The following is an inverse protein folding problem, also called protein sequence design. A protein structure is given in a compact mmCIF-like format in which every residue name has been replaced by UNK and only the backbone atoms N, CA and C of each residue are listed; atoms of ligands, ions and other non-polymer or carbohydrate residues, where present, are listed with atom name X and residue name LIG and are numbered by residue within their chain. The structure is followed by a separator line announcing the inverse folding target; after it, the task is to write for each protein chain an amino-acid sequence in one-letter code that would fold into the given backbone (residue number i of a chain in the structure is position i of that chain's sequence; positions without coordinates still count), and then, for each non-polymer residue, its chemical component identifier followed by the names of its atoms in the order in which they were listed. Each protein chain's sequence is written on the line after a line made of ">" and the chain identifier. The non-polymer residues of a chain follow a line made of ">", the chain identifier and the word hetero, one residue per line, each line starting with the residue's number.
data_IF_162229160478
#
_entry.id   IF_162229160478
#
_cell.length_a   1.000
_cell.length_b   1.000
_cell.length_c   1.000
_cell.angle_alpha   90.00
_cell.angle_beta   90.00
_cell.angle_gamma   90.00
#
_symmetry.space_group_name_H-M   'P 1'
#
loop_
_entity.id
_entity.type
_entity.pdbx_description
1 polymer ?
#
# COMPACT_ATOMS: atom_id res chain seq x y z
N UNK A 1 21.03 0.02 11.91
CA UNK A 1 20.58 0.29 10.97
C UNK A 1 19.95 -0.52 10.20
N UNK A 2 20.43 -1.95 10.38
CA UNK A 2 19.82 -3.67 9.86
C UNK A 2 18.69 -4.08 10.23
N UNK A 3 17.64 -3.01 10.65
CA UNK A 3 16.10 -3.95 11.04
C UNK A 3 14.79 -4.00 10.30
N UNK A 4 14.87 -3.32 9.27
CA UNK A 4 13.78 -2.71 8.60
C UNK A 4 13.11 -3.47 7.41
N UNK A 5 13.94 -4.52 7.45
CA UNK A 5 13.28 -5.76 5.91
C UNK A 5 13.40 -7.16 6.05
N UNK A 6 13.27 -7.17 7.31
CA UNK A 6 13.13 -9.07 7.74
C UNK A 6 11.42 -9.15 7.68
N UNK A 7 10.47 -9.01 6.73
CA UNK A 7 9.55 -9.22 6.16
C UNK A 7 8.99 -10.58 5.84
N UNK A 8 8.88 -11.31 7.13
CA UNK A 8 7.81 -12.95 7.18
C UNK A 8 6.85 -12.31 6.30
N UNK A 9 6.90 -12.88 5.03
CA UNK A 9 5.20 -12.86 4.56
C UNK A 9 4.58 -14.56 4.12
N UNK A 10 3.97 -14.91 5.19
CA UNK A 10 3.33 -16.00 4.21
C UNK A 10 2.31 -16.11 3.80
N UNK A 11 1.62 -15.26 3.76
CA UNK A 11 -0.10 -15.41 3.16
C UNK A 11 -0.39 -14.15 2.03
N UNK A 12 0.17 -13.36 1.72
CA UNK A 12 0.09 -12.71 0.33
C UNK A 12 0.07 -13.41 -0.88
N UNK A 13 1.19 -14.33 -0.83
CA UNK A 13 1.29 -15.20 -2.16
C UNK A 13 0.61 -15.85 -2.70
N UNK A 14 -0.62 -16.50 -1.85
CA UNK A 14 -0.90 -17.44 -2.45
C UNK A 14 -2.58 -16.81 -2.97
N UNK A 15 -2.72 -15.18 -2.90
CA UNK A 15 -3.77 -14.58 -3.29
C UNK A 15 -3.15 -14.40 -4.84
N UNK A 16 -1.87 -13.87 -4.59
CA UNK A 16 -1.30 -13.45 -5.98
C UNK A 16 -1.47 -14.48 -7.44
N UNK A 17 -1.14 -15.45 -6.91
CA UNK A 17 -0.91 -16.62 -7.96
C UNK A 17 -3.33 -16.89 -8.44
N UNK A 18 -3.57 -16.73 -7.32
CA UNK A 18 -5.23 -16.98 -8.14
C UNK A 18 -5.87 -16.09 -8.35
N UNK A 19 -5.38 -14.68 -8.40
CA UNK A 19 -6.03 -13.14 -8.42
C UNK A 19 -5.65 -13.04 -10.43
N UNK A 20 -4.41 -13.79 -11.01
CA UNK A 20 -4.16 -13.34 -12.16
C UNK A 20 -5.15 -13.39 -13.18
N UNK A 21 -6.44 -14.45 -12.64
CA UNK A 21 -7.07 -15.03 -13.87
C UNK A 21 -8.58 -13.24 -13.53
N UNK A 22 -8.75 -12.91 -12.59
CA UNK A 22 -9.41 -11.45 -12.97
C UNK A 22 -8.74 -10.03 -13.20
N UNK A 23 -7.79 -10.67 -13.31
CA UNK A 23 -7.06 -9.27 -14.00
C UNK A 23 -6.44 -8.98 -15.34
N UNK A 24 -6.81 -9.80 -16.13
CA UNK A 24 -6.22 -9.76 -17.38
C UNK A 24 -7.23 -9.05 -18.73
N UNK A 25 -8.49 -8.71 -18.09
CA UNK A 25 -9.49 -8.01 -18.85
C UNK A 25 -9.13 -6.50 -18.78
N UNK A 26 -8.09 -5.80 -18.37
CA UNK A 26 -7.70 -4.16 -18.71
C UNK A 26 -6.07 -4.07 -18.94
N UNK A 27 -5.51 -4.81 -18.86
CA UNK A 27 -3.93 -4.74 -19.25
C UNK A 27 -3.23 -4.57 -20.77
N UNK A 28 -3.13 -3.85 -21.32
CA UNK A 28 -2.14 -3.49 -22.58
C UNK A 28 -1.34 -4.43 -22.96
N UNK A 29 -1.05 -5.61 -23.40
CA UNK A 29 -0.46 -6.22 -23.43
C UNK A 29 1.32 -5.67 -23.77
N UNK A 30 1.83 -5.83 -23.16
CA UNK A 30 3.45 -5.36 -23.61
C UNK A 30 3.46 -5.77 -24.58
N UNK A 31 3.76 -5.11 -25.59
CA UNK A 31 4.01 -5.73 -26.91
C UNK A 31 5.26 -6.54 -26.91
N UNK A 32 4.81 -7.70 -27.75
CA UNK A 32 5.32 -8.95 -27.81
C UNK A 32 6.45 -8.34 -28.87
N UNK A 33 7.23 -8.12 -28.59
CA UNK A 33 8.46 -7.80 -29.73
C UNK A 33 8.36 -8.52 -30.63
N UNK A 34 7.76 -8.32 -31.88
CA UNK A 34 7.59 -9.22 -33.13
C UNK A 34 8.71 -10.57 -33.28
N UNK A 35 8.74 -11.61 -32.55
CA UNK A 35 9.86 -12.17 -33.42
C UNK A 35 9.64 -12.31 -35.03
N UNK A 36 10.68 -11.83 -35.58
CA UNK A 36 10.65 -12.47 -37.04
C UNK A 36 10.36 -13.50 -37.28
N UNK A 37 9.79 -13.75 -38.44
CA UNK A 37 9.00 -14.75 -39.29
C UNK A 37 9.78 -16.11 -39.31
N UNK A 38 11.05 -15.92 -39.07
CA UNK A 38 11.68 -17.27 -39.20
C UNK A 38 12.02 -18.21 -38.00
N UNK A 39 11.75 -17.85 -36.96
CA UNK A 39 11.77 -18.75 -35.44
C UNK A 39 10.79 -20.00 -35.48
N UNK A 40 9.82 -20.54 -36.72
CA UNK A 40 9.14 -21.23 -36.93
C UNK A 40 10.17 -22.91 -36.07
N UNK A 41 11.26 -23.17 -35.89
CA UNK A 41 11.44 -24.08 -35.27
C UNK A 41 12.06 -24.13 -33.57
N UNK A 42 12.04 -22.97 -32.99
CA UNK A 42 12.16 -22.12 -31.83
C UNK A 42 10.95 -22.61 -30.83
N UNK A 43 9.83 -22.38 -31.63
CA UNK A 43 8.74 -22.66 -30.92
C UNK A 43 8.40 -24.21 -30.73
N UNK A 44 8.64 -25.37 -31.63
CA UNK A 44 9.07 -26.84 -31.22
C UNK A 44 9.50 -27.30 -30.10
N UNK A 45 10.84 -26.57 -29.95
CA UNK A 45 11.91 -26.94 -28.85
C UNK A 45 11.34 -26.55 -27.38
N UNK A 46 11.14 -25.14 -27.35
CA UNK A 46 10.85 -24.44 -25.79
C UNK A 46 8.79 -25.11 -25.71
N UNK A 47 8.21 -25.64 -26.49
CA UNK A 47 6.93 -26.19 -25.80
C UNK A 47 7.31 -27.66 -25.69
N UNK A 48 8.04 -28.27 -25.51
CA UNK A 48 8.08 -29.59 -24.51
C UNK A 48 8.71 -28.96 -22.90
N UNK A 49 9.46 -27.87 -23.56
CA UNK A 49 10.53 -27.39 -21.99
C UNK A 49 9.14 -26.47 -21.05
N UNK A 50 8.00 -25.78 -22.04
CA UNK A 50 7.55 -25.07 -20.81
C UNK A 50 6.40 -25.78 -20.49
N UNK A 51 6.09 -27.04 -21.34
CA UNK A 51 5.13 -28.02 -21.03
C UNK A 51 5.74 -29.15 -19.62
N UNK A 52 6.78 -29.58 -19.91
CA UNK A 52 7.66 -30.31 -18.58
C UNK A 52 7.52 -28.72 -17.27
N UNK A 53 7.56 -27.31 -17.52
CA UNK A 53 7.83 -27.02 -16.44
C UNK A 53 6.54 -26.45 -15.42
N UNK A 54 5.43 -26.47 -16.88
CA UNK A 54 3.88 -26.41 -16.50
C UNK A 54 3.25 -27.96 -15.63
N UNK A 55 3.59 -28.94 -15.88
CA UNK A 55 3.54 -30.26 -15.98
C UNK A 55 4.50 -30.58 -14.42
N UNK A 56 5.26 -29.84 -14.04
CA UNK A 56 6.28 -30.03 -12.40
C UNK A 56 6.22 -29.26 -11.79
N UNK A 57 5.34 -27.84 -11.91
CA UNK A 57 4.63 -27.28 -11.24
C UNK A 57 3.38 -27.67 -10.31
N UNK A 58 3.12 -28.84 -10.95
CA UNK A 58 2.37 -29.59 -9.73
C UNK A 58 3.00 -30.02 -8.56
N UNK A 59 4.06 -30.57 -8.79
CA UNK A 59 5.12 -31.46 -7.84
C UNK A 59 6.15 -30.69 -7.15
N UNK A 60 5.91 -29.42 -6.79
CA UNK A 60 6.74 -28.17 -6.67
C UNK A 60 7.74 -28.31 -5.43
N UNK A 61 9.01 -28.79 -5.05
CA UNK A 61 9.94 -28.38 -4.69
C UNK A 61 11.48 -28.02 -5.45
N UNK A 62 11.36 -28.89 -6.35
CA UNK A 62 12.74 -28.30 -7.33
C UNK A 62 12.80 -28.13 -8.42
N UNK A 63 11.67 -27.09 -8.88
CA UNK A 63 11.64 -26.62 -10.60
C UNK A 63 12.60 -25.96 -10.95
N UNK A 64 13.37 -25.20 -9.88
CA UNK A 64 14.25 -24.34 -10.33
C UNK A 64 15.86 -25.45 -10.61
N UNK A 65 15.83 -26.37 -9.46
CA UNK A 65 16.94 -27.65 -9.67
C UNK A 65 16.76 -28.60 -11.04
N UNK A 66 15.36 -28.41 -11.28
CA UNK A 66 14.79 -29.12 -12.80
C UNK A 66 15.17 -28.79 -14.07
N UNK A 67 14.96 -27.27 -13.66
CA UNK A 67 15.43 -26.44 -14.77
C UNK A 67 17.02 -26.14 -15.16
N UNK A 68 17.58 -25.74 -13.89
CA UNK A 68 18.99 -25.63 -13.70
C UNK A 68 19.70 -27.18 -14.22
N UNK A 69 19.42 -28.29 -14.00
CA UNK A 69 20.12 -29.57 -15.06
C UNK A 69 19.55 -30.11 -16.18
N UNK A 70 18.74 -29.26 -17.00
CA UNK A 70 18.83 -29.24 -18.23
C UNK A 70 19.63 -29.12 -18.86
N UNK A 71 20.47 -29.66 -19.39
CA UNK A 71 21.92 -29.85 -20.46
C UNK A 71 21.33 -29.71 -21.49
N UNK A 72 21.34 -28.24 -21.93
CA UNK A 72 21.37 -27.85 -23.19
C UNK A 72 22.48 -28.17 -23.98
N UNK A 73 23.28 -28.47 -23.63
CA UNK A 73 24.55 -28.99 -24.68
C UNK A 73 24.66 -30.21 -25.41
N UNK A 74 23.52 -30.75 -24.47
CA UNK A 74 23.28 -32.35 -25.63
C UNK A 74 22.60 -32.16 -26.65
N UNK A 75 21.91 -31.02 -27.19
CA UNK A 75 21.20 -30.94 -28.01
C UNK A 75 21.96 -29.51 -29.47
N UNK A 76 23.23 -29.83 -28.81
CA UNK A 76 23.75 -28.42 -29.22
C UNK A 76 24.33 -28.72 -30.93
N UNK A 77 24.02 -29.89 -31.27
CA UNK A 77 24.55 -30.25 -32.97
C UNK A 77 22.89 -29.50 -33.82
N UNK A 78 23.38 -28.42 -34.33
CA UNK A 78 22.63 -27.91 -35.14
C UNK A 78 22.02 -26.35 -34.93
N UNK A 79 22.75 -25.94 -33.77
CA UNK A 79 22.57 -24.83 -33.43
C UNK A 79 23.83 -23.84 -33.59
N UNK A 80 23.55 -22.58 -34.18
CA UNK A 80 24.37 -21.38 -34.43
C UNK A 80 24.68 -20.87 -32.76
N UNK A 81 25.72 -20.24 -33.17
CA UNK A 81 26.09 -19.69 -31.07
C UNK A 81 25.23 -18.68 -30.74
N UNK A 82 24.81 -18.01 -31.75
CA UNK A 82 23.76 -17.20 -31.16
C UNK A 82 22.33 -17.56 -31.04
N UNK A 83 22.02 -18.50 -31.62
CA UNK A 83 21.05 -19.50 -31.62
C UNK A 83 21.47 -20.13 -29.80
N UNK A 84 21.96 -20.67 -30.03
CA UNK A 84 22.68 -21.07 -27.82
C UNK A 84 22.35 -20.22 -27.09
N UNK A 85 23.01 -18.91 -27.26
CA UNK A 85 22.93 -17.71 -26.68
C UNK A 85 21.11 -17.36 -26.41
N UNK A 86 21.11 -17.43 -27.06
CA UNK A 86 19.54 -17.27 -26.91
C UNK A 86 18.57 -18.04 -26.15
N UNK A 87 18.45 -19.35 -26.28
CA UNK A 87 18.49 -20.38 -25.54
C UNK A 87 18.67 -20.14 -23.59
N UNK A 88 19.80 -20.22 -23.56
CA UNK A 88 20.02 -20.17 -22.56
C UNK A 88 19.31 -18.40 -21.56
N UNK A 89 19.76 -17.30 -22.58
CA UNK A 89 18.79 -15.90 -21.91
C UNK A 89 17.54 -16.46 -21.73
N UNK A 90 16.94 -17.02 -22.33
CA UNK A 90 15.18 -17.92 -22.33
C UNK A 90 15.07 -18.52 -21.05
N UNK A 91 16.25 -19.76 -21.11
CA UNK A 91 16.40 -20.60 -19.73
C UNK A 91 16.61 -19.42 -18.26
N UNK A 92 17.24 -18.75 -18.47
CA UNK A 92 17.24 -17.85 -17.48
C UNK A 92 16.47 -17.07 -16.51
N UNK A 93 15.89 -16.68 -17.93
CA UNK A 93 14.66 -15.93 -17.31
C UNK A 93 13.43 -16.90 -17.00
N UNK A 94 13.26 -17.98 -17.33
CA UNK A 94 12.35 -18.83 -16.71
C UNK A 94 13.26 -19.03 -15.43
N UNK A 95 14.02 -19.70 -14.66
CA UNK A 95 14.53 -19.43 -13.73
C UNK A 95 14.53 -18.24 -12.86
N UNK A 96 14.64 -17.12 -13.50
CA UNK A 96 14.61 -15.90 -12.63
C UNK A 96 12.63 -15.63 -12.16
N UNK A 97 12.52 -16.22 -13.28
CA UNK A 97 10.56 -15.87 -12.98
C UNK A 97 10.22 -16.41 -11.76
N UNK A 98 10.60 -17.95 -12.04
CA UNK A 98 10.13 -18.51 -10.82
C UNK A 98 10.87 -18.36 -9.35
N UNK A 99 12.07 -17.93 -9.08
CA UNK A 99 12.42 -17.72 -8.01
C UNK A 99 11.83 -15.94 -7.83
N UNK A 100 11.48 -15.21 -8.63
CA UNK A 100 10.29 -14.30 -8.39
C UNK A 100 9.23 -14.81 -7.79
N UNK A 101 8.27 -15.26 -8.44
CA UNK A 101 7.23 -16.22 -7.53
C UNK A 101 7.19 -17.02 -6.49
N UNK A 102 8.16 -17.70 -6.06
CA UNK A 102 8.52 -18.34 -5.10
C UNK A 102 9.58 -17.50 -3.87
N UNK A 103 9.52 -16.53 -4.22
CA UNK A 103 10.41 -15.63 -3.13
C UNK A 103 9.36 -15.22 -2.00
N UNK A 104 9.83 -15.75 -0.68
CA UNK A 104 9.55 -15.18 0.41
C UNK A 104 9.38 -14.23 1.55
N UNK A 105 10.65 -13.81 1.04
CA UNK A 105 11.40 -12.32 1.47
C UNK A 105 11.39 -11.60 0.03
N UNK A 106 11.45 -10.26 0.27
CA UNK A 106 11.45 -8.84 -0.09
C UNK A 106 12.59 -9.20 -0.85
N UNK A 107 14.12 -9.12 -0.14
CA UNK A 107 15.21 -9.36 -0.77
C UNK A 107 15.56 -10.10 -1.64
N UNK A 108 14.95 -11.53 -1.39
CA UNK A 108 14.76 -12.73 -2.78
C UNK A 108 14.03 -11.92 -4.01
N UNK A 109 12.56 -11.84 -3.93
CA UNK A 109 12.00 -10.85 -4.91
C UNK A 109 12.72 -9.89 -5.99
N UNK A 110 13.26 -9.08 -4.81
CA UNK A 110 14.37 -7.47 -5.38
C UNK A 110 15.30 -8.20 -6.45
N UNK A 111 16.36 -9.37 -5.86
CA UNK A 111 16.99 -9.58 -6.30
C UNK A 111 16.75 -10.40 -7.92
N UNK A 112 15.74 -11.33 -8.10
CA UNK A 112 15.47 -12.01 -9.26
C UNK A 112 14.37 -10.97 -9.86
N UNK A 113 14.05 -10.00 -9.42
CA UNK A 113 13.61 -8.72 -10.59
C UNK A 113 14.56 -7.71 -10.58
N UNK A 114 15.65 -7.93 -10.35
CA UNK A 114 16.81 -6.92 -10.80
C UNK A 114 17.58 -7.84 -12.23
N UNK A 115 17.67 -9.30 -11.78
CA UNK A 115 18.57 -10.49 -12.78
C UNK A 115 17.39 -10.27 -13.71
N UNK A 116 15.56 -10.44 -14.12
CA UNK A 116 14.85 -10.44 -14.88
C UNK A 116 14.83 -8.94 -15.59
N UNK A 117 15.20 -7.77 -15.21
CA UNK A 117 15.17 -6.60 -15.55
C UNK A 117 16.17 -6.40 -16.40
N UNK A 118 17.73 -7.27 -16.20
CA UNK A 118 18.69 -6.78 -16.98
C UNK A 118 18.64 -7.86 -18.32
N UNK A 119 17.93 -8.94 -18.08
CA UNK A 119 18.03 -9.39 -19.10
C UNK A 119 16.93 -9.28 -20.49
N UNK A 120 15.83 -8.28 -19.38
CA UNK A 120 15.27 -7.55 -20.25
C UNK A 120 15.59 -6.24 -21.02
N UNK A 121 16.98 -5.78 -20.81
CA UNK A 121 17.62 -4.86 -21.26
C UNK A 121 17.00 -3.66 -20.54
N UNK A 122 16.40 -3.52 -19.51
CA UNK A 122 15.50 -2.07 -19.04
C UNK A 122 16.89 -1.40 -18.04
N UNK A 123 17.79 -1.53 -18.04
CA UNK A 123 18.92 -0.62 -17.71
C UNK A 123 19.36 0.27 -18.76
N UNK A 124 19.27 0.06 -19.80
CA UNK A 124 19.34 0.79 -20.82
C UNK A 124 18.44 2.22 -20.84
N UNK A 125 17.21 1.81 -20.58
CA UNK A 125 15.92 2.92 -20.50
C UNK A 125 15.99 3.21 -19.29
N UNK A 126 16.44 2.64 -17.97
CA UNK A 126 16.66 3.65 -16.86
C UNK A 126 17.45 4.54 -16.99
N UNK A 127 18.94 4.20 -18.12
CA UNK A 127 20.30 5.29 -17.93
C UNK A 127 19.75 6.43 -18.73
N UNK A 128 18.67 6.27 -19.94
CA UNK A 128 18.06 7.22 -20.94
C UNK A 128 17.67 8.13 -19.95
N UNK A 129 17.79 9.24 -20.36
CA UNK A 129 17.10 10.37 -19.30
C UNK A 129 16.15 11.04 -19.65
N UNK A 130 16.48 10.87 -21.04
CA UNK A 130 14.88 12.23 -22.26
C UNK A 130 14.05 10.90 -22.10
N UNK A 131 12.65 11.71 -21.90
CA UNK A 131 11.22 11.07 -21.87
C UNK A 131 10.42 12.12 -22.13
N UNK A 132 9.12 11.52 -22.65
CA UNK A 132 8.06 12.47 -22.58
C UNK A 132 7.05 12.31 -21.22
N UNK A 133 7.61 11.51 -20.44
CA UNK A 133 6.71 10.72 -19.42
C UNK A 133 6.96 11.77 -17.85
N UNK A 134 8.29 12.76 -17.98
CA UNK A 134 8.36 13.50 -17.00
C UNK A 134 9.42 14.40 -17.24
N UNK A 135 9.51 15.57 -16.82
CA UNK A 135 10.30 16.65 -17.22
C UNK A 135 11.65 16.79 -16.82
N UNK A 136 12.52 15.66 -16.95
CA UNK A 136 14.07 15.44 -17.15
C UNK A 136 15.18 16.68 -16.79
N UNK A 137 14.99 17.87 -17.66
CA UNK A 137 15.64 18.91 -17.30
C UNK A 137 15.22 19.47 -16.08
N UNK A 138 14.39 20.03 -15.68
CA UNK A 138 13.41 20.67 -14.16
C UNK A 138 13.97 19.50 -13.38
N UNK A 139 13.97 17.93 -13.43
CA UNK A 139 14.41 16.96 -11.96
C UNK A 139 15.89 16.96 -12.60
N UNK A 140 16.71 17.15 -13.11
CA UNK A 140 18.20 17.83 -13.18
C UNK A 140 18.91 19.53 -12.46
N UNK A 141 17.97 20.08 -12.85
CA UNK A 141 18.34 21.17 -11.86
C UNK A 141 17.89 21.15 -10.81
N UNK A 142 17.09 20.47 -10.78
CA UNK A 142 16.47 20.58 -8.75
C UNK A 142 17.60 19.56 -8.43
N UNK A 143 18.07 18.48 -8.74
CA UNK A 143 19.05 17.55 -8.46
C UNK A 143 20.53 18.05 -8.17
N UNK A 144 20.83 18.86 -9.41
CA UNK A 144 21.92 19.68 -9.40
C UNK A 144 21.95 21.06 -8.11
N UNK A 145 20.95 21.24 -7.93
CA UNK A 145 20.48 22.44 -6.83
C UNK A 145 20.95 21.50 -5.47
N UNK A 146 20.23 20.18 -5.22
CA UNK A 146 20.33 19.65 -4.00
C UNK A 146 22.06 19.14 -3.90
N UNK A 147 22.38 18.32 -4.66
CA UNK A 147 23.85 18.10 -4.63
C UNK A 147 24.99 19.44 -4.05
N UNK A 148 24.54 20.09 -4.54
CA UNK A 148 25.66 21.61 -4.71
C UNK A 148 25.05 22.33 -3.49
N UNK A 149 23.95 21.99 -2.76
CA UNK A 149 23.87 22.69 -1.12
C UNK A 149 24.53 21.34 -0.30
N UNK A 150 24.08 20.42 -0.65
CA UNK A 150 25.15 18.75 0.18
C UNK A 150 26.67 19.23 0.36
N UNK A 151 27.12 19.63 -1.03
CA UNK A 151 28.68 19.81 -1.25
C UNK A 151 29.19 20.52 -0.27
N UNK A 152 28.71 21.43 0.14
CA UNK A 152 29.39 22.52 0.41
C UNK A 152 28.98 22.74 1.72
N UNK A 153 28.70 21.95 2.39
CA UNK A 153 27.67 21.85 3.75
C UNK A 153 26.77 22.89 4.56
N UNK A 154 26.54 23.42 3.38
CA UNK A 154 25.83 25.13 3.99
C UNK A 154 24.28 24.98 4.47
N UNK A 155 24.04 24.93 5.89
CA UNK A 155 22.92 24.91 6.07
C UNK A 155 21.99 25.36 5.98
N UNK A 156 22.22 26.34 5.73
CA UNK A 156 20.79 27.59 5.02
C UNK A 156 20.70 26.98 4.37
N UNK A 157 21.22 27.07 3.12
CA UNK A 157 20.90 27.00 1.32
C UNK A 157 20.24 25.40 1.77
N UNK A 158 20.38 24.02 2.53
CA UNK A 158 19.72 23.26 2.46
C UNK A 158 19.07 23.09 2.55
N UNK A 159 18.37 23.40 3.77
CA UNK A 159 16.70 24.19 4.62
C UNK A 159 16.38 25.13 3.50
N UNK A 160 16.61 26.16 2.58
CA UNK A 160 16.21 26.71 1.43
C UNK A 160 15.75 25.69 0.22
N UNK A 161 16.71 24.97 0.03
CA UNK A 161 16.25 23.78 -1.28
C UNK A 161 15.47 22.99 -1.36
N UNK A 162 15.92 22.44 0.02
CA UNK A 162 14.40 21.27 0.70
C UNK A 162 13.58 21.81 0.74
N UNK A 163 13.23 23.13 1.01
CA UNK A 163 11.78 23.79 0.73
C UNK A 163 11.60 24.02 -0.53
N UNK A 164 12.44 24.45 -1.41
CA UNK A 164 12.10 24.85 -2.83
C UNK A 164 11.79 23.72 -3.58
N UNK A 165 12.63 23.05 -3.70
CA UNK A 165 12.37 21.30 -4.36
C UNK A 165 11.95 20.33 -4.32
N UNK A 166 11.54 20.32 -2.91
CA UNK A 166 10.81 18.93 -2.13
C UNK A 166 9.35 18.99 -2.49
N UNK A 167 8.58 18.93 -3.69
CA UNK A 167 7.14 18.54 -4.03
C UNK A 167 6.96 17.19 -4.18
N UNK A 168 5.44 16.76 -4.27
CA UNK A 168 4.96 15.50 -4.12
C UNK A 168 5.27 15.39 -6.07
N UNK A 169 4.37 15.82 -6.64
CA UNK A 169 4.87 15.80 -8.71
C UNK A 169 6.34 16.44 -8.77
N UNK A 170 7.37 16.42 -8.31
CA UNK A 170 8.17 17.28 -9.02
C UNK A 170 8.54 16.93 -10.44
N UNK A 171 8.38 17.44 -11.15
CA UNK A 171 8.90 17.39 -12.89
C UNK A 171 8.01 16.39 -13.12
N UNK A 172 6.50 15.83 -12.46
CA UNK A 172 5.77 14.96 -13.46
C UNK A 172 6.78 13.80 -12.99
N UNK A 173 7.43 13.10 -12.02
CA UNK A 173 8.19 12.01 -11.80
C UNK A 173 6.69 10.69 -11.01
N UNK A 174 6.01 11.02 -10.25
CA UNK A 174 4.84 10.54 -10.49
C UNK A 174 3.52 9.88 -11.18
N UNK A 175 4.30 10.12 -12.55
CA UNK A 175 3.21 9.37 -13.64
C UNK A 175 3.28 7.94 -13.64
N UNK A 176 2.36 7.22 -13.60
CA UNK A 176 2.24 5.25 -13.30
C UNK A 176 3.01 4.85 -14.36
N UNK A 177 3.37 5.30 -15.40
CA UNK A 177 3.90 4.86 -17.19
C UNK A 177 5.35 4.56 -16.46
N UNK A 178 6.31 5.34 -15.65
CA UNK A 178 7.45 5.50 -15.56
C UNK A 178 7.70 4.44 -14.95
N UNK A 179 6.63 3.71 -13.64
CA UNK A 179 6.72 2.46 -13.36
C UNK A 179 6.36 0.96 -14.26
N UNK A 180 5.88 1.44 -15.53
CA UNK A 180 5.25 -0.20 -16.06
C UNK A 180 6.53 -0.42 -16.79
N UNK A 181 7.68 -0.34 -16.97
CA UNK A 181 8.96 -0.44 -17.78
C UNK A 181 9.76 -1.48 -17.11
N UNK A 182 9.90 -1.53 -16.13
CA UNK A 182 10.61 -2.24 -15.03
C UNK A 182 9.87 -3.19 -13.86
N UNK A 183 10.35 -3.92 -13.48
CA UNK A 183 9.76 -4.88 -12.04
C UNK A 183 10.51 -4.04 -11.18
N UNK A 184 11.54 -3.56 -11.02
CA UNK A 184 11.75 -2.81 -9.80
C UNK A 184 12.70 -1.55 -10.20
N UNK A 185 12.18 -0.19 -9.54
CA UNK A 185 12.32 1.30 -9.66
C UNK A 185 11.93 1.90 -11.02
N UNK A 186 12.93 2.39 -11.79
CA UNK A 186 12.33 3.12 -12.61
C UNK A 186 13.52 4.27 -13.24
N UNK A 187 13.50 5.59 -14.13
CA UNK A 187 14.50 6.05 -14.26
C UNK A 187 15.66 6.39 -13.27
N UNK A 188 16.90 6.18 -13.69
CA UNK A 188 18.52 6.48 -12.90
C UNK A 188 18.35 7.89 -12.08
N UNK A 189 18.02 8.87 -13.10
CA UNK A 189 17.71 10.04 -12.79
C UNK A 189 16.22 10.67 -11.50
N UNK A 190 15.44 10.14 -11.63
CA UNK A 190 14.49 9.87 -10.90
C UNK A 190 14.79 9.36 -9.72
N UNK A 191 15.69 7.92 -9.30
CA UNK A 191 16.20 7.55 -8.54
C UNK A 191 17.17 8.12 -7.51
N UNK A 192 17.97 8.90 -8.65
CA UNK A 192 18.94 9.54 -7.56
C UNK A 192 18.19 11.02 -7.39
N UNK A 193 17.70 11.48 -7.57
CA UNK A 193 16.96 12.68 -6.80
C UNK A 193 16.35 12.38 -5.80
N UNK A 194 15.45 11.41 -5.90
CA UNK A 194 15.04 10.48 -4.02
C UNK A 194 15.84 10.58 -3.46
N UNK A 195 16.91 9.68 -3.55
CA UNK A 195 17.84 9.62 -2.99
C UNK A 195 19.07 10.72 -2.02
N UNK A 196 19.15 11.89 -3.16
CA UNK A 196 19.86 12.64 -3.29
C UNK A 196 18.96 13.54 -1.97
N UNK A 197 17.76 13.77 -2.43
CA UNK A 197 16.90 14.55 -1.43
C UNK A 197 17.15 13.77 0.10
N UNK A 198 16.30 12.40 0.39
CA UNK A 198 16.50 12.13 1.91
C UNK A 198 17.93 12.26 2.16
N UNK A 199 18.77 12.37 1.53
CA UNK A 199 20.45 12.58 2.47
C UNK A 199 20.47 14.05 2.22
N UNK A 200 20.22 14.63 1.48
CA UNK A 200 20.23 16.26 2.19
C UNK A 200 19.83 16.48 2.88
N UNK A 201 17.82 15.98 3.61
CA UNK A 201 17.27 16.26 4.86
C UNK A 201 18.43 15.57 6.18
N UNK A 202 18.63 14.21 5.88
CA UNK A 202 19.43 13.70 6.90
C UNK A 202 20.90 14.14 7.24
N UNK A 203 21.47 14.91 6.35
CA UNK A 203 22.63 15.94 5.66
C UNK A 203 22.25 17.57 7.04
N UNK A 204 21.12 17.96 6.97
CA UNK A 204 20.49 18.88 7.39
C UNK A 204 20.34 19.01 8.69
N UNK A 205 19.55 17.86 8.95
CA UNK A 205 19.70 17.39 10.93
C UNK A 205 20.93 16.81 11.06
N UNK A 206 21.94 16.12 10.91
CA UNK A 206 23.34 15.74 11.38
C UNK A 206 24.16 17.18 11.74
N UNK A 207 23.98 18.18 10.57
CA UNK A 207 24.64 19.54 11.27
C UNK A 207 24.02 20.46 11.38
N UNK A 208 22.76 20.15 12.06
CA UNK A 208 22.15 21.22 13.08
C UNK A 208 22.12 19.97 14.79
N UNK A 209 22.51 18.87 14.39
CA UNK A 209 22.95 17.92 16.03
C UNK A 209 24.13 18.12 16.17
N UNK A 210 25.21 18.64 15.17
CA UNK A 210 26.79 18.85 15.53
C UNK A 210 26.55 20.24 16.49
N UNK A 211 25.81 21.34 16.17
CA UNK A 211 25.56 22.60 16.43
C UNK A 211 25.34 22.57 18.11
N UNK A 212 26.01 22.87 18.64
CA UNK A 212 24.98 22.88 20.54
C UNK A 212 23.89 24.02 20.74
N UNK A 213 23.75 24.86 19.87
CA UNK A 213 23.38 26.15 19.82
C UNK A 213 21.94 26.08 19.77
N UNK A 214 21.19 25.50 20.65
CA UNK A 214 19.76 24.97 20.72
C UNK A 214 18.44 26.16 20.28
N UNK A 215 19.46 27.07 19.18
CA UNK A 215 18.17 27.72 18.57
C UNK A 215 18.44 27.45 17.26
N UNK A 216 19.79 27.10 16.55
CA UNK A 216 19.61 26.29 15.88
C UNK A 216 19.18 25.42 15.58
N UNK A 217 19.43 24.22 16.36
CA UNK A 217 17.92 22.75 16.24
C UNK A 217 16.60 23.02 16.07
N UNK A 218 16.20 24.58 16.59
CA UNK A 218 14.87 24.42 16.96
C UNK A 218 14.37 24.91 15.49
N UNK A 219 15.37 25.56 14.80
CA UNK A 219 15.10 26.31 13.65
C UNK A 219 14.91 25.34 12.15
N UNK A 220 15.54 25.11 12.47
CA UNK A 220 16.50 23.31 11.69
C UNK A 220 14.69 22.68 11.73
N UNK A 221 14.47 22.30 12.49
CA UNK A 221 13.33 21.53 13.24
C UNK A 221 11.46 21.94 13.15
N UNK A 222 11.86 23.50 13.02
CA UNK A 222 10.59 24.27 12.32
C UNK A 222 10.63 24.50 10.94
N UNK A 223 11.83 24.40 10.10
CA UNK A 223 11.64 24.68 8.36
C UNK A 223 11.31 23.19 7.87
N UNK A 224 11.85 21.99 8.82
CA UNK A 224 11.10 20.63 8.30
C UNK A 224 10.38 20.77 8.37
N UNK A 225 9.82 21.28 9.67
CA UNK A 225 7.70 20.41 9.62
C UNK A 225 7.41 21.54 9.01
N UNK A 226 7.65 23.18 8.65
CA UNK A 226 7.04 23.88 7.33
C UNK A 226 7.18 23.01 6.19
N UNK A 227 8.38 22.56 5.95
CA UNK A 227 8.27 22.13 4.48
C UNK A 227 7.61 20.53 4.39
N UNK A 228 7.22 19.89 5.52
CA UNK A 228 6.32 18.85 5.34
C UNK A 228 4.86 19.01 5.26
N UNK A 229 4.69 20.41 6.31
CA UNK A 229 3.20 20.63 5.39
C UNK A 229 3.06 21.38 4.79
N UNK A 230 4.47 21.76 3.60
CA UNK A 230 3.71 22.30 2.62
C UNK A 230 3.82 21.36 1.38
N UNK A 231 4.59 20.08 1.39
CA UNK A 231 4.30 18.68 0.68
C UNK A 231 3.15 18.18 0.94
N UNK A 232 2.47 18.16 2.26
CA UNK A 232 1.18 17.49 2.10
C UNK A 232 1.58 16.21 3.23
N UNK A 233 0.20 15.74 3.47
CA UNK A 233 -0.01 14.49 4.15
C UNK A 233 -0.30 13.31 3.32
N UNK A 234 -0.24 11.90 3.41
CA UNK A 234 -0.75 10.78 2.54
C UNK A 234 -1.74 10.51 4.10
N UNK A 235 -2.38 10.09 3.05
CA UNK A 235 -3.44 9.10 3.37
C UNK A 235 -4.03 8.13 2.73
N UNK A 236 -4.38 7.06 3.87
CA UNK A 236 -4.84 5.69 3.12
C UNK A 236 -6.72 5.94 3.59
N UNK A 237 -7.20 5.83 2.32
CA UNK A 237 -8.44 5.38 1.98
C UNK A 237 -8.93 3.93 1.86
N UNK A 238 -9.60 3.55 2.61
CA UNK A 238 -10.42 2.33 2.86
C UNK A 238 -11.80 2.42 2.49
N UNK A 239 -12.04 2.02 1.09
CA UNK A 239 -13.45 1.81 0.44
C UNK A 239 -14.21 0.85 0.99
N UNK A 240 -15.78 0.72 0.78
CA UNK A 240 -17.00 0.14 1.25
C UNK A 240 -16.50 -1.25 0.40
N UNK A 241 -17.13 -2.04 0.36
CA UNK A 241 -17.28 -3.44 -0.52
C UNK A 241 -17.67 -4.21 0.51
N UNK A 242 -18.54 -4.63 1.67
CA UNK A 242 -18.98 -5.72 2.62
C UNK A 242 -17.79 -6.46 2.88
N UNK A 243 -18.25 -8.39 2.76
CA UNK A 243 -17.11 -8.83 3.09
C UNK A 243 -15.07 -8.56 2.49
N UNK A 244 -14.89 -7.69 1.45
CA UNK A 244 -14.51 -7.49 0.76
C UNK A 244 -13.19 -6.37 1.93
N UNK A 245 -14.17 -6.02 2.59
CA UNK A 245 -13.43 -4.94 3.68
C UNK A 245 -12.87 -5.69 4.69
N UNK A 246 -12.11 -7.28 4.50
CA UNK A 246 -11.31 -7.95 5.58
C UNK A 246 -9.78 -7.51 4.76
N UNK A 247 -9.94 -7.52 3.54
CA UNK A 247 -8.58 -7.42 2.67
C UNK A 247 -8.25 -6.35 3.04
N UNK A 248 -8.47 -5.08 3.52
CA UNK A 248 -8.26 -3.92 3.92
C UNK A 248 -6.99 -3.95 5.77
N UNK A 249 -7.64 -5.24 6.31
CA UNK A 249 -6.69 -5.82 7.55
C UNK A 249 -5.04 -5.86 6.71
N UNK A 250 -5.53 -7.03 6.01
CA UNK A 250 -3.55 -7.35 5.19
C UNK A 250 -2.95 -5.92 4.82
N UNK A 251 -3.89 -5.05 4.37
CA UNK A 251 -3.16 -3.82 3.51
C UNK A 251 -2.35 -2.95 5.17
N UNK A 252 -3.13 -2.74 5.89
CA UNK A 252 -3.17 -2.27 7.19
C UNK A 252 -1.84 -2.49 8.21
N UNK A 253 -1.85 -3.99 8.07
CA UNK A 253 -0.86 -4.88 8.40
C UNK A 253 0.85 -4.74 7.66
N UNK A 254 0.32 -5.00 6.64
CA UNK A 254 1.72 -4.70 5.54
C UNK A 254 2.48 -3.17 5.93
N UNK A 255 1.29 -2.08 5.34
CA UNK A 255 1.71 -0.94 5.81
C UNK A 255 2.07 -0.63 7.55
N UNK A 256 2.00 -1.17 7.93
CA UNK A 256 2.34 -1.18 9.79
C UNK A 256 3.64 -1.35 9.63
N UNK A 257 3.92 -2.91 9.44
CA UNK A 257 5.23 -3.24 9.57
C UNK A 257 6.11 -2.83 9.09
N UNK A 258 6.03 -2.49 7.63
CA UNK A 258 7.21 -1.48 6.76
C UNK A 258 7.15 -0.13 7.32
N UNK A 259 6.08 -0.21 8.15
CA UNK A 259 6.85 1.54 9.07
C UNK A 259 6.15 2.29 8.27
N UNK A 260 5.17 2.37 7.49
CA UNK A 260 4.41 3.40 6.15
C UNK A 260 3.20 3.49 6.51
N UNK A 261 2.22 3.43 7.70
CA UNK A 261 1.32 3.11 8.12
C UNK A 261 0.69 4.56 8.08
N UNK A 262 -0.07 5.48 6.86
CA UNK A 262 -0.22 6.63 7.11
C UNK A 262 -0.76 7.13 8.57
N UNK A 263 -0.41 8.41 8.66
CA UNK A 263 -1.58 8.36 10.19
C UNK A 263 -3.26 9.92 9.52
N UNK A 264 -3.48 9.93 8.41
CA UNK A 264 -4.89 10.18 8.21
C UNK A 264 -5.37 9.18 7.28
N UNK A 265 -6.41 8.56 8.24
CA UNK A 265 -7.28 7.34 7.80
C UNK A 265 -8.17 7.74 7.38
N UNK A 266 -9.15 7.57 6.35
CA UNK A 266 -10.46 7.20 5.93
C UNK A 266 -11.31 6.37 5.69
N UNK A 267 -12.15 5.75 6.03
CA UNK A 267 -13.07 4.52 5.90
C UNK A 267 -14.57 5.10 5.79
N UNK A 268 -15.14 4.63 4.30
CA UNK A 268 -16.61 4.25 4.22
C UNK A 268 -16.90 2.69 4.52
N UNK A 269 -18.09 2.48 4.86
CA UNK A 269 -18.86 1.33 5.08
C UNK A 269 -17.82 0.42 5.05
N UNK A 270 -17.33 -0.83 4.88
CA UNK A 270 -16.90 -1.81 5.60
C UNK A 270 -15.19 -1.50 5.70
N UNK A 271 -14.84 -0.47 5.00
CA UNK A 271 -13.62 0.74 5.20
C UNK A 271 -13.20 1.32 6.74
N UNK A 272 -14.84 1.73 6.96
CA UNK A 272 -15.08 2.48 8.33
C UNK A 272 -14.71 1.73 9.46
N UNK A 273 -15.13 0.33 9.48
CA UNK A 273 -15.02 -0.50 10.57
C UNK A 273 -13.48 -0.75 10.81
N UNK A 274 -12.55 -1.30 9.92
CA UNK A 274 -10.89 -1.11 9.78
C UNK A 274 -10.45 0.06 10.46
N UNK A 275 -10.92 0.96 9.81
CA UNK A 275 -10.44 2.67 10.43
C UNK A 275 -10.28 3.00 11.29
N UNK A 276 -11.82 3.03 11.81
CA UNK A 276 -12.23 3.03 12.93
C UNK A 276 -11.47 2.55 14.23
N UNK A 277 -11.46 1.20 14.49
CA UNK A 277 -10.29 0.30 14.89
C UNK A 277 -8.99 0.37 14.95
N UNK A 278 -8.43 0.43 14.00
CA UNK A 278 -6.86 1.27 13.83
C UNK A 278 -6.27 2.43 14.47
N UNK A 279 -7.81 3.16 13.92
CA UNK A 279 -7.43 4.54 14.78
C UNK A 279 -7.65 4.88 15.79
N UNK A 280 -7.96 3.86 16.38
CA UNK A 280 -8.41 4.05 17.97
C UNK A 280 -7.49 2.85 18.90
N UNK A 281 -6.56 2.72 17.92
CA UNK A 281 -5.29 1.95 18.86
C UNK A 281 -4.07 2.68 18.40
N UNK A 282 -3.06 2.63 20.31
CA UNK A 282 -1.68 3.17 19.96
C UNK A 282 -0.59 2.33 18.73
N UNK A 283 0.45 2.68 18.62
CA UNK A 283 1.17 2.05 18.38
C UNK A 283 1.82 0.49 18.92
N UNK A 284 1.76 0.86 19.90
CA UNK A 284 2.37 -0.55 20.73
C UNK A 284 0.88 -1.39 20.87
N UNK A 285 -0.31 -1.19 20.49
CA UNK A 285 -1.23 -1.83 20.62
C UNK A 285 -1.82 -2.69 19.27
N UNK A 286 -1.32 -1.97 18.26
CA UNK A 286 -1.64 -2.62 16.79
C UNK A 286 -1.12 -3.72 16.60
N UNK A 287 0.29 -4.07 16.96
CA UNK A 287 0.52 -5.89 16.80
C UNK A 287 -0.24 -6.70 17.17
N UNK A 288 -0.68 -6.64 19.07
CA UNK A 288 -1.39 -7.51 19.39
C UNK A 288 -2.86 -7.32 18.55
N UNK A 289 -3.51 -6.49 18.01
CA UNK A 289 -4.64 -6.35 17.43
C UNK A 289 -4.23 -6.93 15.87
N UNK A 290 -3.29 -7.28 15.21
CA UNK A 290 -3.42 -7.51 13.94
C UNK A 290 -3.48 -9.09 14.27
N UNK A 291 -2.39 -9.09 15.32
CA UNK A 291 -1.94 -10.79 15.73
C UNK A 291 -3.38 -12.03 15.90
N UNK A 292 -4.22 -11.14 16.64
CA UNK A 292 -5.78 -11.33 17.06
C UNK A 292 -5.81 -11.63 15.66
N UNK A 293 -6.08 -11.07 14.39
CA UNK A 293 -6.66 -11.32 13.23
C UNK A 293 -5.98 -12.30 12.57
N UNK A 294 -4.96 -12.47 12.66
CA UNK A 294 -4.13 -13.28 11.94
C UNK A 294 -4.59 -14.45 12.34
N UNK A 295 -4.33 -14.89 13.43
CA UNK A 295 -4.60 -16.34 14.08
C UNK A 295 -5.86 -16.60 14.18
N UNK A 296 -6.86 -15.70 13.84
CA UNK A 296 -8.45 -16.29 13.99
C UNK A 296 -8.85 -17.10 12.62
N UNK A 297 -7.62 -16.52 11.28
CA UNK A 297 -8.25 -17.65 10.08
C UNK A 297 -8.26 -18.82 10.04
N UNK A 298 -7.26 -19.51 11.15
CA UNK A 298 -7.23 -20.89 11.21
C UNK A 298 -8.64 -21.29 12.22
N UNK A 299 -9.58 -20.59 12.59
CA UNK A 299 -11.52 -20.28 13.09
C UNK A 299 -12.16 -20.75 12.06
N UNK A 300 -11.61 -20.99 11.10
CA UNK A 300 -12.74 -21.50 9.46
C UNK A 300 -12.99 -23.24 9.84
N UNK A 301 -11.89 -23.68 10.55
CA UNK A 301 -12.17 -25.16 10.62
C UNK A 301 -12.39 -25.62 12.18
N UNK A 302 -12.90 -25.18 13.02
CA UNK A 302 -13.35 -25.60 14.15
C UNK A 302 -14.29 -24.72 15.51
N UNK A 303 -15.45 -25.73 15.67
CA UNK A 303 -16.15 -24.71 16.45
C UNK A 303 -16.25 -24.32 17.70
N UNK A 304 -17.07 -23.13 18.71
CA UNK A 304 -16.99 -22.98 19.32
C UNK A 304 -16.33 -22.41 20.01
N UNK A 305 -15.79 -20.86 20.05
CA UNK A 305 -15.23 -20.16 21.54
C UNK A 305 -14.93 -18.71 21.31
N UNK A 306 -15.92 -17.92 21.88
CA UNK A 306 -15.87 -16.76 22.06
C UNK A 306 -15.22 -15.84 20.42
N UNK A 307 -16.36 -14.86 20.81
CA UNK A 307 -16.52 -13.97 19.03
C UNK A 307 -15.60 -13.85 19.08
N UNK A 308 -14.21 -13.64 18.04
CA UNK A 308 -12.84 -13.02 17.79
C UNK A 308 -13.62 -12.26 16.52
N UNK A 309 -12.83 -11.04 16.38
CA UNK A 309 -12.81 -10.44 15.66
C UNK A 309 -13.05 -10.32 14.27
N UNK A 310 -12.43 -11.48 13.26
CA UNK A 310 -12.44 -12.02 12.04
C UNK A 310 -13.63 -12.47 12.01
N UNK A 311 -14.46 -13.98 13.03
CA UNK A 311 -15.61 -14.38 12.54
C UNK A 311 -16.81 -13.87 12.64
N UNK A 312 -16.65 -12.39 13.43
CA UNK A 312 -17.07 -11.68 13.61
C UNK A 312 -17.92 -10.61 12.67
N UNK A 313 -16.95 -10.11 12.20
CA UNK A 313 -16.99 -9.04 10.43
C UNK A 313 -17.77 -10.12 9.63
N UNK A 314 -16.84 -12.25 9.56
CA UNK A 314 -17.24 -12.49 8.78
C UNK A 314 -18.90 -13.10 8.76
N UNK A 315 -19.52 -13.23 10.11
CA UNK A 315 -20.74 -13.29 10.59
C UNK A 315 -21.53 -11.60 10.14
N UNK A 316 -21.13 -10.60 10.39
CA UNK A 316 -21.71 -9.74 9.92
C UNK A 316 -21.86 -9.42 8.16
N UNK A 317 -21.08 -9.97 7.67
CA UNK A 317 -21.63 -9.61 6.22
C UNK A 317 -22.10 -10.71 5.73
N UNK A 318 -21.78 -12.74 6.09
CA UNK A 318 -21.88 -13.57 5.50
C UNK A 318 -23.48 -13.90 5.99
N UNK A 319 -23.93 -14.08 6.86
CA UNK A 319 -25.30 -14.73 7.69
C UNK A 319 -26.13 -13.75 7.82
N UNK A 320 -26.31 -12.79 7.39
CA UNK A 320 -27.60 -11.55 6.98
C UNK A 320 -27.64 -11.42 8.44
N UNK A 321 -26.76 -11.60 10.25
CA UNK A 321 -27.08 -10.90 10.88
C UNK A 321 -27.51 -9.60 11.28
N UNK A 322 -27.36 -8.64 10.48
CA UNK A 322 -27.06 -7.41 10.24
C UNK A 322 -28.31 -6.56 9.88
N UNK A 323 -29.55 -7.71 9.53
CA UNK A 323 -30.51 -6.97 9.53
C UNK A 323 -31.16 -5.53 10.54
N UNK A 324 -30.58 -6.30 11.93
CA UNK A 324 -30.46 -4.61 12.61
C UNK A 324 -29.16 -3.85 12.84
N UNK A 325 -29.07 -2.68 12.22
CA UNK A 325 -27.99 -1.88 12.51
C UNK A 325 -26.95 -1.82 14.09
N UNK A 326 -28.07 -1.92 15.06
CA UNK A 326 -27.84 -2.33 16.51
C UNK A 326 -27.01 -3.13 16.80
N UNK A 327 -26.95 -4.01 16.15
CA UNK A 327 -25.93 -5.25 16.30
C UNK A 327 -24.20 -4.78 15.96
N UNK A 328 -24.37 -3.88 14.62
CA UNK A 328 -22.76 -3.67 14.46
C UNK A 328 -22.78 -2.59 15.58
N UNK A 329 -23.87 -1.89 15.91
CA UNK A 329 -23.12 -0.30 16.66
C UNK A 329 -22.64 -1.14 18.22
N UNK A 330 -23.41 -1.98 18.22
CA UNK A 330 -22.86 -2.60 19.83
C UNK A 330 -21.71 -4.09 19.65
N UNK A 331 -21.54 -4.30 18.30
CA UNK A 331 -19.97 -4.46 18.41
C UNK A 331 -18.73 -3.97 18.14
N UNK A 332 -19.69 -2.36 17.73
CA UNK A 332 -18.42 -1.41 17.71
C UNK A 332 -18.05 -0.69 18.99
N UNK A 333 -19.29 -0.98 19.70
CA UNK A 333 -19.00 -0.46 21.12
C UNK A 333 -17.94 -1.36 21.74
N UNK A 334 -18.07 -3.03 21.96
CA UNK A 334 -17.10 -3.41 22.37
C UNK A 334 -15.85 -3.62 21.88
N UNK A 335 -15.38 -2.69 20.84
CA UNK A 335 -14.20 -2.46 20.18
C UNK A 335 -13.19 -1.11 20.76
N UNK A 336 -14.54 -0.24 20.00
CA UNK A 336 -14.21 1.49 20.23
C UNK A 336 -14.91 2.51 21.40
N UNK A 337 -15.39 1.38 22.21
CA UNK A 337 -16.50 1.63 23.34
C UNK A 337 -17.25 3.70 23.04
N UNK A 338 -17.81 4.07 23.82
CA UNK A 338 -17.99 5.37 23.76
C UNK A 338 -17.11 6.71 22.99
N UNK A 339 -15.60 5.99 22.75
CA UNK A 339 -14.86 7.06 22.05
C UNK A 339 -15.39 7.96 20.92
N UNK A 340 -15.09 9.10 21.36
CA UNK A 340 -15.27 10.24 20.18
C UNK A 340 -14.11 10.30 19.22
N UNK A 341 -14.02 11.09 18.22
CA UNK A 341 -13.39 10.94 16.96
C UNK A 341 -12.09 12.07 17.59
N UNK A 342 -12.17 12.79 18.68
CA UNK A 342 -11.57 13.91 19.20
C UNK A 342 -10.78 13.05 20.27
N UNK A 343 -11.21 12.42 20.84
CA UNK A 343 -10.75 11.21 21.99
C UNK A 343 -9.83 10.28 21.05
N UNK A 344 -10.09 9.92 20.57
CA UNK A 344 -9.44 9.04 19.58
C UNK A 344 -7.99 10.15 18.88
N UNK A 345 -8.39 10.79 18.92
CA UNK A 345 -7.30 11.83 17.91
C UNK A 345 -6.24 11.97 19.09
N UNK A 346 -7.06 12.58 20.19
CA UNK A 346 -5.45 12.82 21.32
C UNK A 346 -5.15 11.53 21.70
N UNK A 347 -5.61 10.18 21.91
CA UNK A 347 -4.60 9.28 22.20
C UNK A 347 -4.00 8.86 21.21
N UNK A 348 -3.93 8.76 19.97
CA UNK A 348 -3.68 7.94 18.99
C UNK A 348 -2.53 8.94 17.89
N UNK A 349 -3.15 10.44 18.18
CA UNK A 349 -2.68 11.06 17.23
C UNK A 349 -2.48 10.63 15.02
N UNK A 350 -3.57 9.40 15.29
CA UNK A 350 -4.26 9.51 13.94
C UNK A 350 -5.15 10.16 13.75
N UNK A 351 -5.53 10.56 12.22
CA UNK A 351 -6.90 11.43 12.48
C UNK A 351 -8.00 10.03 11.16
N UNK A 352 -9.09 9.92 12.22
CA UNK A 352 -10.24 9.14 11.62
C UNK A 352 -10.75 10.45 10.83
N UNK A 353 -10.98 9.43 9.43
CA UNK A 353 -12.61 10.10 9.04
C UNK A 353 -13.11 9.44 8.46
N UNK A 354 -14.63 9.50 8.73
CA UNK A 354 -15.27 8.82 8.07
C UNK A 354 -16.38 9.39 7.41
N UNK A 355 -16.65 8.85 6.13
CA UNK A 355 -17.89 9.47 5.70
C UNK A 355 -19.54 8.68 5.32
N UNK A 356 -20.55 9.74 5.81
CA UNK A 356 -21.50 9.76 5.78
C UNK A 356 -22.53 10.21 4.88
N UNK A 357 -23.68 9.89 3.90
CA UNK A 357 -24.47 10.63 3.70
C UNK A 357 -25.71 10.97 4.54
N UNK A 358 -26.57 11.76 4.12
CA UNK A 358 -27.76 12.30 4.94
C UNK A 358 -28.51 11.01 4.32
N UNK A 359 -29.80 10.72 4.88
CA UNK A 359 -30.95 10.39 4.34
C UNK A 359 -31.90 11.03 3.37
N UNK A 360 -31.60 12.40 3.59
CA UNK A 360 -32.24 13.42 2.21
C UNK A 360 -31.46 13.61 1.42
N UNK A 361 -31.56 13.58 0.16
CA UNK A 361 -30.66 13.95 -1.06
C UNK A 361 -30.50 15.16 -1.48
N UNK A 362 -30.78 16.18 -0.41
CA UNK A 362 -31.15 17.60 -0.94
C UNK A 362 -29.41 17.93 -0.17
N UNK A 363 -28.61 17.30 0.85
CA UNK A 363 -27.78 17.39 1.70
C UNK A 363 -26.06 16.83 1.44
N UNK A 364 -25.07 17.70 0.80
CA UNK A 364 -24.00 16.76 0.79
C UNK A 364 -23.71 16.34 1.65
N UNK A 365 -22.38 15.08 1.31
CA UNK A 365 -22.05 13.98 2.28
C UNK A 365 -21.15 14.27 3.68
N UNK A 366 -21.07 14.42 4.37
CA UNK A 366 -20.30 14.66 5.36
C UNK A 366 -19.03 13.82 5.42
N UNK A 367 -18.28 14.02 5.90
CA UNK A 367 -16.45 13.91 6.19
C UNK A 367 -16.31 13.91 7.86
N UNK A 368 -16.86 13.07 8.61
CA UNK A 368 -16.64 12.83 9.95
C UNK A 368 -15.37 12.66 10.67
N UNK A 369 -14.80 14.04 11.22
CA UNK A 369 -13.24 13.30 11.92
C UNK A 369 -13.37 14.43 13.21
N UNK A 370 -12.29 14.51 13.85
CA UNK A 370 -11.22 15.30 14.93
C UNK A 370 -11.94 16.73 15.02
N UNK A 371 -12.27 17.71 13.66
CA UNK A 371 -12.32 18.76 13.29
C UNK A 371 -14.11 19.09 12.93
N UNK A 372 -14.28 17.91 11.90
CA UNK A 372 -15.83 18.65 11.65
C UNK A 372 -17.38 17.69 12.69
N UNK A 373 -16.82 16.87 13.33
CA UNK A 373 -17.41 16.36 14.24
C UNK A 373 -16.65 15.63 15.56
N UNK A 374 -16.16 16.78 16.16
CA UNK A 374 -14.85 16.34 17.17
C UNK A 374 -15.89 14.94 18.29
N UNK A 375 -16.98 15.58 18.81
CA UNK A 375 -17.95 14.92 19.57
C UNK A 375 -18.72 13.55 19.42
N UNK A 376 -18.39 13.38 18.55
CA UNK A 376 -19.60 12.40 17.38
C UNK A 376 -18.73 11.05 18.37
N UNK A 377 -19.84 10.14 18.35
CA UNK A 377 -19.17 8.69 18.70
C UNK A 377 -19.14 8.08 17.64
N UNK A 378 -17.87 7.65 17.38
CA UNK A 378 -17.27 6.55 16.42
C UNK A 378 -17.83 5.47 15.73
N UNK A 379 -18.59 4.74 17.05
CA UNK A 379 -19.17 3.59 16.95
C UNK A 379 -20.87 3.92 16.01
N UNK A 380 -20.85 4.75 16.54
CA UNK A 380 -22.61 5.63 15.35
C UNK A 380 -22.28 6.29 14.57
N UNK A 381 -21.14 6.65 14.33
CA UNK A 381 -20.55 7.09 12.76
C UNK A 381 -20.13 5.80 11.75
N UNK A 382 -19.94 4.98 12.29
CA UNK A 382 -19.64 3.92 11.59
C UNK A 382 -21.02 2.79 11.58
N UNK A 383 -21.66 2.33 11.89
CA UNK A 383 -22.94 2.09 12.14
C UNK A 383 -23.58 2.93 11.18
N UNK A 384 -23.32 4.22 10.98
CA UNK A 384 -24.25 5.13 9.69
C UNK A 384 -23.66 4.89 8.38
N UNK A 385 -22.46 4.91 8.66
CA UNK A 385 -21.19 4.22 7.23
C UNK A 385 -21.62 3.55 6.66
N UNK A 386 -22.39 2.02 7.62
CA UNK A 386 -22.30 0.50 6.71
C UNK A 386 -24.05 0.53 6.66
N UNK A 387 -25.08 2.05 6.63
CA UNK A 387 -25.93 1.73 6.72
C UNK A 387 -26.40 1.62 5.23
N UNK A 388 -26.42 0.94 4.29
CA UNK A 388 -26.43 0.70 3.17
C UNK A 388 -28.31 0.95 2.20
N UNK A 389 -28.45 1.82 1.95
CA UNK A 389 -30.14 1.96 1.46
C UNK A 389 -30.67 1.03 1.11
N UNK A 390 -31.87 0.01 1.34
CA UNK A 390 -32.73 -1.13 0.71
C UNK A 390 -32.38 -2.12 1.61
N UNK A 391 -31.13 -2.32 2.52
CA UNK A 391 -30.24 -3.16 3.21
C UNK A 391 -30.31 -3.11 4.42
N UNK A 392 -30.01 -1.86 5.13
CA UNK A 392 -30.41 -1.35 6.21
C UNK A 392 -31.05 -0.05 6.36
N UNK A 393 -32.20 -0.11 7.66
CA UNK A 393 -32.75 1.32 8.12
C UNK A 393 -31.41 2.54 8.41
N UNK A 394 -31.63 3.51 7.65
CA UNK A 394 -30.75 5.03 8.32
C UNK A 394 -30.91 4.80 9.55
N UNK A 395 -29.34 5.14 10.23
CA UNK A 395 -28.92 5.16 11.56
C UNK A 395 -28.47 6.75 11.87
N UNK A 396 -29.09 7.08 13.28
CA UNK A 396 -28.96 7.87 14.03
C UNK A 396 -27.33 8.40 13.76
N UNK A 397 -26.60 9.79 14.01
CA UNK A 397 -25.62 9.46 14.74
C UNK A 397 -25.67 10.15 16.31
N UNK A 398 -24.75 9.77 16.94
CA UNK A 398 -24.70 9.94 18.73
C UNK A 398 -23.16 10.64 18.75
N UNK A 399 -23.44 11.65 19.75
CA UNK A 399 -22.80 12.96 20.44
C UNK A 399 -22.67 13.16 21.72
N UNK A 400 -21.81 12.94 22.05
CA UNK A 400 -21.56 13.25 24.12
C UNK A 400 -21.33 14.56 23.95
N UNK A 401 -22.01 15.20 24.84
CA UNK A 401 -22.74 16.93 24.99
C UNK A 401 -21.03 17.24 25.50
N UNK A 402 -20.51 18.26 25.45
CA UNK A 402 -19.49 18.45 25.67
C UNK A 402 -19.47 19.31 27.40
N UNK A 403 -20.74 19.60 27.77
CA UNK A 403 -21.02 20.46 29.04
C UNK A 403 -21.43 19.33 30.17
N UNK A 404 -22.64 18.52 29.65
CA UNK A 404 -23.16 17.66 30.41
C UNK A 404 -22.72 15.78 30.34
N UNK A 405 -21.91 15.83 29.20
CA UNK A 405 -21.34 14.38 29.17
C UNK A 405 -22.21 13.69 28.54
N UNK A 406 -23.55 13.52 28.71
CA UNK A 406 -24.50 12.78 28.06
C UNK A 406 -24.39 12.53 26.77
N UNK A 407 -25.10 11.08 26.06
CA UNK A 407 -24.79 10.88 24.93
C UNK A 407 -26.38 11.49 24.27
N UNK A 408 -26.39 12.29 23.26
CA UNK A 408 -27.29 12.88 22.54
C UNK A 408 -27.31 12.63 21.29
N UNK A 409 -28.65 12.77 20.46
CA UNK A 409 -28.46 12.76 18.89
C UNK A 409 -27.74 13.75 18.12
N UNK A 410 -26.82 13.91 17.52
CA UNK A 410 -26.27 14.69 16.65
C UNK A 410 -27.42 15.33 15.39
N UNK A 411 -27.50 16.71 15.35
CA UNK A 411 -28.11 17.14 14.26
C UNK A 411 -29.86 17.39 14.40
N UNK A 412 -30.53 16.59 15.58
CA UNK A 412 -30.95 16.95 15.83
C UNK A 412 -32.62 15.59 16.07
N UNK A 413 -33.56 15.25 16.44
CA UNK A 413 -34.19 13.99 16.48
C UNK A 413 -34.55 13.18 15.20
N UNK A 414 -34.68 14.28 13.97
CA UNK A 414 -35.30 13.58 13.33
C UNK A 414 -34.03 13.14 11.98
N UNK A 415 -32.88 13.60 11.96
CA UNK A 415 -31.97 13.19 11.31
C UNK A 415 -31.14 12.05 11.66
N UNK A 416 -31.32 11.12 9.95
CA UNK A 416 -31.00 9.91 9.51
C UNK A 416 -29.52 9.81 8.38
N UNK A 417 -28.81 9.54 8.63
CA UNK A 417 -27.51 9.41 7.71
C UNK A 417 -27.56 7.75 7.46
N UNK A 418 -27.09 7.53 6.10
CA UNK A 418 -26.89 6.34 5.37
C UNK A 418 -24.98 6.10 5.27
N UNK A 419 -25.20 5.04 4.30
CA UNK A 419 -23.92 4.86 3.56
C UNK A 419 -23.03 5.86 2.58
N UNK A 420 -21.89 6.26 3.17
CA UNK A 420 -21.35 7.83 2.35
C UNK A 420 -20.41 6.54 1.08
N UNK A 421 -20.57 5.79 0.92
CA UNK A 421 -20.25 5.30 -0.81
C UNK A 421 -21.38 5.32 -1.74
N UNK A 422 -22.64 5.57 -1.17
CA UNK A 422 -23.73 5.27 -1.94
C UNK A 422 -24.62 7.10 -2.49
N UNK A 423 -23.46 7.97 -2.08
CA UNK A 423 -23.37 9.14 -2.81
C UNK A 423 -22.91 9.85 -3.98
#
# INVERSE_FOLDING_TARGET
>A
MDRIYDFQAPVALDWLAHGQEAWNGGGRSLKKRRLSKDVGGYASILQPLTRLVRESLDAVHNVTEAIATLNVGGYADGFSEEQLRLIEEDRERLIQSERLRAAKAHGQWVKAAKELDALDGCHEWKAEDESELYDHEDLRCKLENLESAKDNEDLARMLRVIRMELGRDVAGIGNPKLYDHSRFGTKDLIERYVATAVDTIESAMRLAAKNREGSVASDVRQNIVETRRSYGRTGLLLSGGGTMGMMHIGVVKAMFEAGVLPKVISGASAGSIVAAVVCTRTDAEIPTLLAEFCNDLDVFTKGEHEAKWSSMIYRIFNDGVLYDIKNLENVMEGHVKDMTFQEAYYRTQRILSIAVSYESEKEEPLVLNYITAPHVLIRSAVAASCSVPFIYKPAPLLERNPDTKKIQRFGGEDTYFIDGSVS
#
